data_IF_015691782649
#
_entry.id   IF_015691782649
#
_cell.length_a   1.000
_cell.length_b   1.000
_cell.length_c   1.000
_cell.angle_alpha   90.00
_cell.angle_beta   90.00
_cell.angle_gamma   90.00
#
_symmetry.space_group_name_H-M   'P 1'
#
loop_
_entity.id
_entity.type
_entity.pdbx_description
1 polymer ?
#
# COMPACT_ATOMS: atom_id res chain seq x y z
N UNK A 1 -3.52 -20.81 -0.79
CA UNK A 1 -3.73 -19.87 0.64
C UNK A 1 -3.90 -18.48 -0.32
N UNK A 2 -4.90 -17.65 -0.61
CA UNK A 2 -4.82 -16.16 -1.10
C UNK A 2 -4.53 -15.06 -0.74
N UNK A 3 -3.01 -14.60 -0.89
CA UNK A 3 -2.69 -13.80 0.02
C UNK A 3 -3.09 -12.17 -0.47
N UNK A 4 -3.79 -11.84 0.78
CA UNK A 4 -4.33 -10.23 0.32
C UNK A 4 -4.27 -9.78 1.54
N UNK A 5 -4.03 -8.08 1.29
CA UNK A 5 -4.32 -7.12 2.14
C UNK A 5 -5.89 -7.05 2.91
N UNK A 6 -5.81 -6.93 3.95
CA UNK A 6 -7.40 -6.27 4.92
C UNK A 6 -6.82 -4.60 4.47
N UNK A 7 -7.90 -4.09 4.37
CA UNK A 7 -8.25 -2.38 4.77
C UNK A 7 -7.21 -1.98 5.86
N UNK A 8 -7.17 -2.64 6.94
CA UNK A 8 -6.82 -2.70 8.26
C UNK A 8 -4.81 -2.48 8.03
N UNK A 9 -4.44 -3.48 7.85
CA UNK A 9 -2.97 -3.90 7.04
C UNK A 9 -2.77 -2.51 6.13
N UNK A 10 -3.53 -2.03 5.05
CA UNK A 10 -2.68 -0.90 4.34
C UNK A 10 -3.30 0.58 4.98
N UNK A 11 -4.22 0.50 5.65
CA UNK A 11 -4.16 1.97 6.89
C UNK A 11 -2.85 1.86 7.21
N UNK A 12 -2.57 0.86 8.22
CA UNK A 12 -1.20 1.01 8.60
C UNK A 12 -0.01 0.78 8.13
N UNK A 13 -0.01 0.94 6.66
CA UNK A 13 0.80 0.95 5.73
C UNK A 13 1.41 2.09 5.41
N UNK A 14 -0.19 2.99 5.02
CA UNK A 14 -0.34 3.96 4.39
C UNK A 14 0.08 5.11 5.84
N UNK A 15 -0.44 4.67 6.62
CA UNK A 15 0.56 6.00 8.17
C UNK A 15 1.76 6.00 8.15
N UNK A 16 2.55 4.62 8.14
CA UNK A 16 3.92 5.05 7.86
C UNK A 16 4.53 5.54 6.81
N UNK A 17 4.08 5.39 5.64
CA UNK A 17 3.76 6.55 4.48
C UNK A 17 3.89 7.61 4.69
N UNK A 18 2.78 7.82 5.59
CA UNK A 18 2.84 9.79 5.59
C UNK A 18 3.56 9.82 7.00
N UNK A 19 3.95 9.43 7.84
CA UNK A 19 5.16 9.48 8.96
C UNK A 19 6.24 10.45 8.44
N UNK A 20 6.58 9.34 7.38
CA UNK A 20 7.92 9.76 6.59
C UNK A 20 7.72 11.34 5.72
N UNK A 21 6.52 11.14 4.93
CA UNK A 21 6.39 12.76 4.46
C UNK A 21 6.52 13.12 5.27
N UNK A 22 5.84 13.58 6.38
CA UNK A 22 5.63 14.47 7.56
C UNK A 22 6.66 14.81 8.41
N UNK A 23 8.04 13.92 7.65
CA UNK A 23 9.20 13.97 8.10
C UNK A 23 10.05 14.78 7.68
N UNK A 24 9.45 15.27 6.40
CA UNK A 24 10.25 16.14 5.56
C UNK A 24 9.66 17.49 5.83
N UNK A 25 10.81 18.55 5.23
CA UNK A 25 10.74 19.82 5.63
C UNK A 25 9.34 20.34 5.05
N UNK A 26 8.37 20.25 5.40
CA UNK A 26 7.02 20.99 4.77
C UNK A 26 6.30 22.03 5.86
N UNK A 27 5.68 23.03 4.82
CA UNK A 27 5.13 23.99 6.27
C UNK A 27 4.15 23.64 6.81
N UNK A 28 3.67 24.50 8.02
CA UNK A 28 3.11 23.71 9.13
C UNK A 28 1.52 23.68 8.67
N UNK A 29 1.24 24.40 7.46
CA UNK A 29 -0.05 24.35 7.34
C UNK A 29 -0.01 22.95 6.35
N UNK A 30 0.90 22.64 5.89
CA UNK A 30 0.68 21.51 4.35
C UNK A 30 0.63 20.28 5.86
N UNK A 31 1.52 19.89 6.67
CA UNK A 31 1.41 19.42 7.48
C UNK A 31 0.29 19.03 8.31
N UNK A 32 -0.42 20.35 9.06
CA UNK A 32 -1.32 20.16 8.97
C UNK A 32 -3.18 19.12 8.41
N UNK A 33 -2.36 19.64 7.16
CA UNK A 33 -3.85 19.69 6.05
C UNK A 33 -3.32 18.19 5.33
N UNK A 34 -2.27 17.40 5.80
CA UNK A 34 -2.33 16.14 5.76
C UNK A 34 -2.78 15.00 6.96
N UNK A 35 -2.24 15.52 7.85
CA UNK A 35 -2.59 14.90 9.18
C UNK A 35 -4.31 15.30 9.21
N UNK A 36 -4.95 16.03 8.63
CA UNK A 36 -6.44 16.11 8.95
C UNK A 36 -7.15 15.13 7.70
N UNK A 37 -6.22 14.82 6.53
CA UNK A 37 -6.52 14.42 5.25
C UNK A 37 -6.53 12.55 5.91
N UNK A 38 -5.91 12.60 6.44
CA UNK A 38 -5.54 10.88 6.83
C UNK A 38 -6.84 10.42 8.16
N UNK A 39 -6.64 11.80 8.61
CA UNK A 39 -7.85 11.08 10.21
C UNK A 39 -9.31 11.28 9.26
N UNK A 40 -10.05 12.10 8.50
CA UNK A 40 -11.09 12.56 8.52
C UNK A 40 -11.22 11.66 7.01
N UNK A 41 -10.49 10.82 6.07
CA UNK A 41 -10.96 10.66 4.65
C UNK A 41 -10.36 9.41 4.61
N UNK A 42 -9.41 9.21 5.54
CA UNK A 42 -8.03 7.33 5.07
C UNK A 42 -8.52 6.73 6.20
N UNK A 43 -9.57 7.04 6.77
CA UNK A 43 -9.65 5.97 8.53
C UNK A 43 -9.97 4.45 7.76
N UNK A 44 -9.99 3.55 8.14
CA UNK A 44 -10.05 2.12 8.18
C UNK A 44 -11.38 1.68 8.02
N UNK A 45 -11.75 1.00 6.71
CA UNK A 45 -12.98 1.21 6.07
C UNK A 45 -13.57 1.97 4.80
N UNK A 46 -12.78 3.10 5.13
CA UNK A 46 -13.65 4.24 4.36
C UNK A 46 -13.14 3.90 2.91
N UNK A 47 -14.10 5.01 2.35
CA UNK A 47 -14.09 4.15 0.80
C UNK A 47 -12.43 4.40 0.11
N UNK A 48 -11.64 5.80 0.75
CA UNK A 48 -10.24 5.91 0.35
C UNK A 48 -9.62 4.73 0.69
N UNK A 49 -9.37 3.84 1.78
CA UNK A 49 -8.41 2.67 1.90
C UNK A 49 -9.14 1.43 1.10
N UNK A 50 -10.36 1.54 1.19
CA UNK A 50 -10.80 0.52 0.24
C UNK A 50 -10.51 0.28 -0.85
N UNK A 51 -10.37 1.51 -1.30
CA UNK A 51 -9.96 1.46 -3.14
C UNK A 51 -8.12 1.23 -3.29
N UNK A 52 -7.60 1.89 -2.32
CA UNK A 52 -6.39 1.58 -2.22
C UNK A 52 -6.26 -0.15 -2.08
N UNK A 53 -6.78 -0.43 -1.36
CA UNK A 53 -6.36 -2.02 -0.95
C UNK A 53 -6.82 -2.86 -2.01
N UNK A 54 -7.95 -2.32 -2.80
CA UNK A 54 -8.39 -3.07 -4.09
C UNK A 54 -7.30 -3.09 -4.70
N UNK A 55 -6.77 -1.76 -5.09
CA UNK A 55 -5.25 -1.49 -5.92
C UNK A 55 -4.39 -2.49 -5.63
N UNK A 56 -3.97 -2.84 -4.20
CA UNK A 56 -2.76 -3.36 -4.00
C UNK A 56 -2.82 -5.19 -3.62
N UNK A 57 -3.86 -5.53 -3.58
CA UNK A 57 -3.87 -6.34 -3.75
C UNK A 57 -3.98 -6.78 -5.24
N UNK A 58 -4.63 -6.48 -6.17
CA UNK A 58 -4.32 -6.39 -7.93
C UNK A 58 -3.11 -6.52 -8.13
N UNK A 59 -1.91 -5.34 -7.31
CA UNK A 59 -0.71 -5.68 -7.95
C UNK A 59 0.05 -6.50 -7.17
N UNK A 60 -0.79 -6.89 -5.87
CA UNK A 60 0.17 -8.19 -5.61
C UNK A 60 0.15 -9.43 -6.66
N UNK A 61 -1.52 -9.71 -6.46
CA UNK A 61 -1.90 -10.77 -7.77
C UNK A 61 -0.93 -10.91 -8.45
N UNK A 62 -0.69 -9.61 -9.50
CA UNK A 62 0.35 -9.33 -10.69
C UNK A 62 1.75 -9.81 -10.21
N UNK A 63 2.32 -9.22 -9.14
CA UNK A 63 3.65 -9.70 -8.79
C UNK A 63 3.75 -11.44 -8.88
N UNK A 64 2.54 -11.88 -7.54
CA UNK A 64 2.65 -13.40 -7.69
C UNK A 64 2.64 -14.37 -9.07
N UNK A 65 1.74 -13.89 -9.74
CA UNK A 65 1.65 -14.60 -11.00
C UNK A 65 2.87 -14.37 -11.65
N UNK A 66 3.76 -13.19 -11.83
CA UNK A 66 4.94 -12.86 -12.36
C UNK A 66 5.99 -13.94 -11.77
N UNK A 67 6.12 -14.56 -10.34
CA UNK A 67 7.01 -14.84 -9.64
C UNK A 67 7.08 -16.11 -10.25
N UNK A 68 5.56 -16.94 -10.16
CA UNK A 68 5.28 -17.85 -10.44
C UNK A 68 5.73 -17.98 -11.94
N UNK A 69 5.66 -17.39 -12.88
CA UNK A 69 5.94 -18.24 -14.68
C UNK A 69 7.69 -18.21 -14.00
N UNK A 70 8.20 -17.31 -13.19
CA UNK A 70 9.76 -16.64 -13.41
C UNK A 70 10.71 -18.05 -12.22
N UNK A 71 9.48 -18.62 -11.93
CA UNK A 71 9.37 -19.97 -11.10
C UNK A 71 10.39 -21.52 -11.48
N UNK A 72 9.48 -20.88 -13.17
CA UNK A 72 9.61 -22.07 -14.59
C UNK A 72 11.35 -21.70 -15.10
N UNK A 73 12.02 -21.56 -14.32
CA UNK A 73 13.54 -21.20 -14.81
C UNK A 73 14.05 -22.63 -15.42
N UNK A 74 14.21 -23.13 -16.67
CA UNK A 74 14.81 -24.24 -17.11
C UNK A 74 15.89 -24.41 -16.29
N UNK A 75 16.60 -25.60 -15.50
CA UNK A 75 17.59 -25.74 -15.50
C UNK A 75 18.55 -25.13 -16.70
N UNK A 76 20.09 -24.61 -15.81
CA UNK A 76 20.90 -23.73 -16.49
C UNK A 76 22.29 -25.01 -16.72
N UNK A 77 21.48 -25.95 -17.61
CA UNK A 77 22.35 -27.17 -17.82
C UNK A 77 22.74 -26.57 -19.33
N UNK A 78 23.81 -25.46 -19.98
CA UNK A 78 24.77 -25.46 -20.87
C UNK A 78 25.68 -24.61 -19.97
#
# INVERSE_FOLDING_TARGET
MKVQFTPEEVHTMLEAVVEEVLGVKLDQKDRASVRRWLVDEMTPGSTGVKVLADKLNEQLQQSQDNAAVSSIKKPDWI
#
